data_IF_517349464112
#
_entry.id   IF_517349464112
#
_cell.length_a   1.000
_cell.length_b   1.000
_cell.length_c   1.000
_cell.angle_alpha   90.00
_cell.angle_beta   90.00
_cell.angle_gamma   90.00
#
_symmetry.space_group_name_H-M   'P 1'
#
loop_
_entity.id
_entity.type
_entity.pdbx_description
1 polymer ?
#
# COMPACT_ATOMS: atom_id res chain seq x y z
N UNK A 1 19.05 3.92 -5.10
CA UNK A 1 18.97 3.52 -6.39
C UNK A 1 18.34 2.03 -6.05
N UNK A 2 16.74 2.30 -5.90
CA UNK A 2 15.92 0.82 -5.63
C UNK A 2 15.41 0.59 -6.67
N UNK A 3 16.43 0.24 -7.55
CA UNK A 3 15.63 -0.70 -8.69
C UNK A 3 15.52 -2.46 -8.59
N UNK A 4 14.49 -2.60 -8.13
CA UNK A 4 14.14 -4.21 -8.55
C UNK A 4 13.11 -4.54 -6.96
N UNK A 5 11.71 -4.50 -7.22
CA UNK A 5 11.24 -4.94 -5.58
C UNK A 5 11.19 -6.67 -5.44
N UNK A 6 11.61 -7.53 -7.20
CA UNK A 6 11.95 -8.48 -6.88
C UNK A 6 13.18 -9.16 -6.11
N UNK A 7 14.26 -8.15 -6.18
CA UNK A 7 14.86 -8.24 -6.06
C UNK A 7 15.39 -8.74 -4.20
N UNK A 8 14.66 -7.23 -3.46
CA UNK A 8 14.31 -7.55 -2.18
C UNK A 8 13.86 -8.83 -1.34
N UNK A 9 12.93 -9.07 -2.59
CA UNK A 9 12.03 -10.29 -2.06
C UNK A 9 12.56 -11.93 -1.49
N UNK A 10 14.03 -11.90 -2.96
CA UNK A 10 14.89 -12.93 -3.09
C UNK A 10 15.97 -12.86 -1.29
N UNK A 11 16.24 -10.97 -1.46
CA UNK A 11 17.20 -11.19 0.00
C UNK A 11 16.51 -11.33 1.67
N UNK A 12 15.12 -11.25 1.35
CA UNK A 12 14.38 -11.48 2.56
C UNK A 12 14.38 -12.59 2.28
N UNK A 13 14.09 -13.60 1.66
CA UNK A 13 13.90 -15.00 2.10
C UNK A 13 15.29 -15.64 2.05
N UNK A 14 16.62 -15.49 1.32
CA UNK A 14 17.40 -16.36 0.76
C UNK A 14 18.82 -15.69 1.41
N UNK A 15 18.64 -14.46 1.99
CA UNK A 15 20.19 -13.50 2.62
C UNK A 15 19.70 -12.53 3.49
N UNK A 16 18.76 -13.01 4.79
CA UNK A 16 17.69 -12.75 5.63
C UNK A 16 18.92 -11.88 6.51
N UNK A 17 20.14 -11.92 6.81
CA UNK A 17 21.23 -11.55 7.41
C UNK A 17 21.79 -9.97 6.92
N UNK A 18 22.24 -10.08 5.21
CA UNK A 18 22.26 -8.84 4.44
C UNK A 18 20.67 -8.25 4.30
N UNK A 19 20.08 -8.29 4.32
CA UNK A 19 18.83 -7.51 4.38
C UNK A 19 18.43 -6.78 5.56
N UNK A 20 18.81 -7.57 6.83
CA UNK A 20 19.06 -7.00 8.25
C UNK A 20 19.84 -5.48 8.24
N UNK A 21 20.71 -5.87 7.83
CA UNK A 21 22.05 -5.01 7.39
C UNK A 21 21.34 -3.56 6.73
N UNK A 22 21.05 -3.92 5.93
CA UNK A 22 20.52 -2.52 5.39
C UNK A 22 19.46 -1.85 5.66
N UNK A 23 18.34 -3.02 6.15
CA UNK A 23 17.07 -2.01 6.40
C UNK A 23 16.71 -1.52 7.88
N UNK A 24 17.43 -2.67 8.87
CA UNK A 24 17.66 -2.66 9.95
C UNK A 24 18.61 -1.73 10.74
N UNK A 25 19.62 -2.04 10.20
CA UNK A 25 20.99 -1.65 10.84
C UNK A 25 21.25 0.15 10.91
N UNK A 26 21.04 -0.04 8.99
CA UNK A 26 20.56 1.63 8.56
C UNK A 26 19.68 2.74 9.59
N UNK A 27 18.32 2.33 9.47
CA UNK A 27 17.59 2.93 10.14
C UNK A 27 18.24 2.80 11.84
N UNK A 28 19.10 2.50 12.52
CA UNK A 28 19.66 2.57 13.35
C UNK A 28 20.28 4.19 13.52
N UNK A 29 21.45 3.92 12.20
CA UNK A 29 22.25 5.36 12.07
C UNK A 29 21.21 6.78 11.71
N UNK A 30 19.78 6.31 11.13
CA UNK A 30 19.65 7.40 10.82
C UNK A 30 18.19 7.69 11.76
N UNK A 31 18.27 8.01 12.70
CA UNK A 31 17.06 8.13 13.65
C UNK A 31 16.05 9.26 13.28
N UNK A 32 15.52 8.16 12.56
CA UNK A 32 14.02 9.48 12.31
C UNK A 32 12.87 9.25 13.64
N UNK A 33 13.21 10.03 14.33
CA UNK A 33 12.39 10.31 15.49
C UNK A 33 10.87 10.77 14.84
N UNK A 34 10.25 9.41 14.85
CA UNK A 34 8.44 9.41 14.35
C UNK A 34 7.71 10.19 15.95
N UNK A 35 7.80 11.24 15.46
CA UNK A 35 6.60 12.32 16.13
C UNK A 35 5.58 12.03 15.22
N UNK A 36 4.82 11.33 16.65
CA UNK A 36 3.39 10.87 15.94
C UNK A 36 2.54 12.30 15.47
N UNK A 37 2.25 12.75 14.34
CA UNK A 37 1.85 13.46 13.70
C UNK A 37 -0.02 13.19 13.69
N UNK A 38 -0.59 12.49 14.52
CA UNK A 38 -1.91 12.38 14.80
C UNK A 38 -3.09 13.28 13.47
N UNK A 39 -2.83 14.74 13.44
CA UNK A 39 -3.48 15.35 12.26
C UNK A 39 -3.19 14.77 11.09
N UNK A 40 -2.32 14.64 10.84
CA UNK A 40 -1.65 14.23 9.58
C UNK A 40 -2.26 12.57 9.58
N UNK A 41 -2.51 11.60 9.74
CA UNK A 41 -3.03 10.27 10.03
C UNK A 41 -4.27 10.69 9.61
N UNK A 42 -5.43 11.49 10.36
CA UNK A 42 -6.43 11.64 10.58
C UNK A 42 -6.83 12.51 9.05
N UNK A 43 -6.02 13.18 8.48
CA UNK A 43 -5.98 13.66 6.99
C UNK A 43 -6.54 13.12 6.17
N UNK A 44 -4.93 12.12 6.31
CA UNK A 44 -5.24 11.18 5.11
C UNK A 44 -6.17 9.96 5.22
N UNK A 45 -6.30 9.61 6.53
CA UNK A 45 -7.26 8.02 6.83
C UNK A 45 -8.93 9.07 6.12
N UNK A 46 -8.87 10.58 6.60
CA UNK A 46 -10.69 10.90 5.76
C UNK A 46 -10.37 11.00 4.28
N UNK A 47 -9.40 11.27 3.67
CA UNK A 47 -9.68 11.75 2.26
C UNK A 47 -9.52 10.25 1.40
N UNK A 48 -8.52 9.24 2.16
CA UNK A 48 -8.89 7.85 1.93
C UNK A 48 -10.38 7.51 1.41
N UNK A 49 -11.01 7.38 2.79
CA UNK A 49 -12.93 7.17 2.87
C UNK A 49 -13.22 8.32 2.15
N UNK A 50 -13.45 9.41 2.14
CA UNK A 50 -13.89 10.79 1.01
C UNK A 50 -13.75 9.71 -0.55
N UNK A 51 -12.23 9.71 -0.76
CA UNK A 51 -12.36 8.43 -2.48
C UNK A 51 -12.93 7.49 -2.47
N UNK A 52 -12.91 6.48 -1.10
CA UNK A 52 -14.16 5.12 -1.42
C UNK A 52 -14.99 5.37 -1.93
N UNK A 53 -15.98 6.45 -1.05
CA UNK A 53 -17.30 6.55 -1.08
C UNK A 53 -17.14 7.67 -2.55
N UNK A 54 -16.96 8.17 -2.93
CA UNK A 54 -16.82 8.41 -4.40
C UNK A 54 -16.82 7.83 -5.34
N UNK A 55 -16.24 6.51 -5.38
CA UNK A 55 -15.58 5.36 -6.05
C UNK A 55 -16.92 4.31 -5.81
N UNK A 56 -17.59 3.68 -5.01
CA UNK A 56 -18.95 3.07 -5.36
C UNK A 56 -19.59 3.51 -6.26
N UNK A 57 -20.54 4.80 -6.58
CA UNK A 57 -21.15 5.21 -7.32
C UNK A 57 -20.65 4.92 -8.18
N UNK A 58 -19.25 5.37 -9.10
CA UNK A 58 -18.85 4.73 -10.07
C UNK A 58 -18.77 3.68 -10.77
N UNK A 59 -18.64 2.79 -10.07
CA UNK A 59 -18.66 1.22 -9.90
C UNK A 59 -19.82 0.47 -10.28
N UNK A 60 -21.12 1.13 -9.55
CA UNK A 60 -22.42 0.60 -9.95
C UNK A 60 -22.51 1.30 -11.40
N UNK A 61 -22.05 2.17 -11.63
CA UNK A 61 -22.88 2.61 -12.71
C UNK A 61 -22.03 2.13 -13.96
N UNK A 62 -20.92 1.17 -13.41
CA UNK A 62 -19.80 0.77 -14.27
C UNK A 62 -20.71 -0.36 -14.96
N UNK A 63 -21.13 -1.18 -13.79
CA UNK A 63 -22.33 -2.84 -13.43
C UNK A 63 -23.27 -2.57 -14.32
N UNK A 64 -23.69 -1.27 -15.33
CA UNK A 64 -24.60 -1.53 -16.33
C UNK A 64 -23.91 -2.78 -17.31
N UNK A 65 -25.16 -3.07 -17.20
CA UNK A 65 -25.00 -4.17 -18.49
C UNK A 65 -24.78 -3.97 -19.97
N UNK A 66 -25.05 -2.85 -20.42
CA UNK A 66 -24.68 -2.08 -21.81
C UNK A 66 -23.04 -1.55 -21.86
N UNK A 67 -22.16 -1.61 -20.65
CA UNK A 67 -21.05 -1.23 -20.86
C UNK A 67 -20.10 -3.09 -20.63
N UNK A 68 -20.69 -3.95 -20.22
CA UNK A 68 -20.19 -5.06 -20.37
C UNK A 68 -19.81 -6.62 -20.99
N UNK A 69 -20.35 -5.61 -22.41
CA UNK A 69 -21.04 -6.41 -23.50
C UNK A 69 -19.36 -6.18 -24.17
N UNK A 70 -18.64 -5.02 -23.80
CA UNK A 70 -16.88 -5.24 -24.37
C UNK A 70 -15.98 -5.92 -23.55
N UNK A 71 -15.02 -6.27 -24.29
CA UNK A 71 -14.07 -7.08 -23.40
C UNK A 71 -12.81 -5.94 -22.32
N UNK A 72 -12.99 -5.21 -22.75
CA UNK A 72 -12.25 -3.59 -22.26
C UNK A 72 -12.95 -3.09 -21.32
N UNK A 73 -14.10 -3.38 -21.13
CA UNK A 73 -14.85 -2.73 -19.79
C UNK A 73 -14.95 -4.13 -18.99
N UNK A 74 -14.65 -5.08 -18.55
CA UNK A 74 -14.67 -6.11 -18.08
C UNK A 74 -13.21 -6.03 -17.13
N UNK A 75 -12.14 -5.87 -18.17
CA UNK A 75 -10.77 -5.37 -17.28
C UNK A 75 -11.00 -4.19 -16.58
N UNK A 76 -11.42 -3.20 -16.70
CA UNK A 76 -11.75 -1.80 -16.24
C UNK A 76 -12.37 -2.20 -14.83
N UNK A 77 -13.27 -2.62 -15.19
CA UNK A 77 -14.25 -3.42 -13.44
C UNK A 77 -13.10 -4.34 -12.60
N UNK A 78 -12.84 -5.25 -13.20
CA UNK A 78 -11.47 -5.82 -12.15
C UNK A 78 -10.21 -4.57 -11.41
N UNK A 79 -9.99 -4.26 -12.39
CA UNK A 79 -8.75 -2.98 -11.96
C UNK A 79 -9.83 -2.25 -11.20
N UNK A 80 -10.80 -1.62 -11.15
CA UNK A 80 -11.49 -0.26 -10.48
C UNK A 80 -11.73 -1.83 -8.68
N UNK A 81 -12.29 -3.30 -8.99
CA UNK A 81 -12.39 -3.95 -7.77
C UNK A 81 -10.61 -3.78 -6.98
N UNK A 82 -9.66 -4.04 -7.62
CA UNK A 82 -8.50 -4.15 -7.05
C UNK A 82 -8.29 -2.67 -6.52
N UNK A 83 -8.06 -1.99 -7.23
CA UNK A 83 -8.11 -0.54 -6.62
C UNK A 83 -8.67 -0.39 -4.95
N UNK A 84 -9.92 -0.50 -4.88
CA UNK A 84 -11.41 -0.10 -3.97
C UNK A 84 -10.33 -1.01 -2.72
N UNK A 85 -10.04 -2.53 -2.77
CA UNK A 85 -9.46 -3.10 -2.23
C UNK A 85 -8.03 -2.89 -1.63
N UNK A 86 -6.94 -1.95 -2.33
CA UNK A 86 -5.89 -1.27 -2.50
C UNK A 86 -6.20 -0.18 -1.58
N UNK A 87 -6.79 0.72 -2.17
CA UNK A 87 -6.89 1.77 -1.41
C UNK A 87 -7.55 1.99 0.21
N UNK A 88 -8.55 0.92 0.74
CA UNK A 88 -9.06 0.33 1.68
C UNK A 88 -7.55 -0.11 2.47
N UNK A 89 -6.57 -0.81 2.19
CA UNK A 89 -5.94 -1.25 2.94
C UNK A 89 -4.73 -0.53 2.91
N UNK A 90 -4.44 0.63 2.07
CA UNK A 90 -3.03 1.51 2.37
C UNK A 90 -4.66 2.29 3.43
N UNK A 91 -5.43 2.64 3.27
CA UNK A 91 -6.22 4.25 4.22
C UNK A 91 -6.13 3.37 5.40
N UNK A 92 -6.44 2.57 6.26
CA UNK A 92 -6.46 1.73 7.28
C UNK A 92 -4.76 1.45 7.63
N UNK A 93 -4.06 1.08 6.63
CA UNK A 93 -2.64 0.80 7.17
C UNK A 93 -1.94 2.35 7.13
N UNK A 94 -1.94 3.08 6.79
CA UNK A 94 -1.19 4.45 6.91
C UNK A 94 -1.89 5.51 7.74
N UNK A 95 -3.32 4.93 8.07
CA UNK A 95 -3.82 5.97 9.08
C UNK A 95 -3.49 5.55 10.54
N UNK A 96 -3.61 3.77 10.37
CA UNK A 96 -2.74 3.23 12.11
C UNK A 96 -1.13 3.27 11.81
N UNK A 97 -0.64 3.69 11.37
CA UNK A 97 0.79 3.84 11.15
C UNK A 97 1.18 5.07 11.91
N UNK A 98 0.32 6.56 11.19
CA UNK A 98 0.78 7.73 11.56
C UNK A 98 0.16 8.45 12.98
N UNK A 99 -0.91 7.32 13.00
CA UNK A 99 -1.46 7.70 14.76
C UNK A 99 -0.60 6.90 15.47
N UNK A 100 0.03 6.06 15.67
CA UNK A 100 0.81 5.58 15.82
C UNK A 100 2.29 6.18 16.28
N UNK A 101 2.82 7.40 15.17
CA UNK A 101 4.43 7.11 14.81
C UNK A 101 4.25 5.83 14.10
N UNK A 102 4.53 4.91 13.69
CA UNK A 102 4.75 3.82 13.46
C UNK A 102 5.22 3.92 12.06
N UNK A 103 6.89 3.84 11.67
CA UNK A 103 7.49 4.09 10.88
C UNK A 103 8.47 2.55 10.08
N UNK A 104 9.10 2.88 9.09
CA UNK A 104 9.66 1.70 8.84
C UNK A 104 10.74 1.26 9.17
N UNK A 105 11.33 2.19 10.20
CA UNK A 105 12.19 1.66 11.20
C UNK A 105 11.48 0.92 12.51
N UNK A 106 10.82 1.39 13.01
CA UNK A 106 10.24 0.68 14.15
C UNK A 106 9.90 -0.99 13.53
N UNK A 107 9.26 -1.27 12.46
CA UNK A 107 8.60 -2.52 11.48
C UNK A 107 8.99 -3.12 10.43
N UNK A 108 9.94 -3.04 10.21
CA UNK A 108 10.45 -3.15 8.51
C UNK A 108 9.92 -3.95 7.73
N UNK A 109 10.41 -5.60 8.34
CA UNK A 109 9.92 -6.81 7.57
C UNK A 109 8.07 -6.12 7.52
N UNK A 110 6.82 -5.72 8.53
CA UNK A 110 5.76 -5.62 8.03
C UNK A 110 5.50 -4.50 6.59
N UNK A 111 6.08 -3.27 6.82
CA UNK A 111 6.16 -2.56 5.65
C UNK A 111 6.47 -2.80 4.23
N UNK A 112 7.83 -3.80 4.16
CA UNK A 112 8.43 -4.47 3.26
C UNK A 112 7.08 -5.41 2.65
N UNK A 113 7.06 -6.44 2.99
CA UNK A 113 5.88 -7.17 2.83
C UNK A 113 4.44 -6.79 2.25
N UNK A 114 4.03 -5.98 2.91
CA UNK A 114 2.69 -4.94 2.71
C UNK A 114 3.40 -4.53 1.02
N UNK A 115 4.23 -3.90 1.19
CA UNK A 115 4.97 -2.83 -0.23
C UNK A 115 4.95 -4.06 -1.18
N UNK A 116 5.46 -5.35 -1.06
CA UNK A 116 5.88 -6.79 -2.03
C UNK A 116 4.18 -7.09 -2.49
N UNK A 117 3.60 -7.01 -1.46
CA UNK A 117 2.09 -7.56 -1.76
C UNK A 117 1.16 -6.69 -3.01
N UNK A 118 1.45 -5.19 -2.65
CA UNK A 118 0.82 -4.35 -3.41
C UNK A 118 1.08 -4.07 -4.56
N UNK A 119 2.62 -3.81 -5.07
CA UNK A 119 2.97 -4.55 -6.26
C UNK A 119 2.95 -5.35 -7.28
N UNK A 120 3.00 -6.47 -6.47
CA UNK A 120 2.03 -7.83 -6.99
C UNK A 120 0.77 -7.83 -7.79
N UNK A 121 0.27 -6.72 -6.50
CA UNK A 121 -1.42 -6.77 -7.40
C UNK A 121 -1.51 -5.67 -8.30
N UNK A 122 -0.86 -4.91 -8.28
CA UNK A 122 -0.73 -3.86 -9.77
C UNK A 122 0.03 -4.34 -11.01
N UNK A 123 0.43 -5.67 -10.93
CA UNK A 123 0.83 -6.03 -12.35
C UNK A 123 -0.14 -7.38 -12.71
N UNK A 124 -1.44 -7.09 -12.79
CA UNK A 124 -2.11 -8.01 -13.38
C UNK A 124 -2.45 -6.44 -14.31
#
# INVERSE_FOLDING_TARGET
MATHPIMGLGLFIFAHDEWKKLYVVNCANHSMIGYANVPVGFVFSTMGIVCELLYIPFMIVMCRQEFMQHSCYKFMFLLGIIDMVTLLSNAIISGFQAMNGIHYCTNPAFFYVVGCIGVGMSSI
#
